data_IF_447726892889
#
_entry.id   IF_447726892889
#
_cell.length_a   1.000
_cell.length_b   1.000
_cell.length_c   1.000
_cell.angle_alpha   90.00
_cell.angle_beta   90.00
_cell.angle_gamma   90.00
#
_symmetry.space_group_name_H-M   'P 1'
#
loop_
_entity.id
_entity.type
_entity.pdbx_description
1 polymer ?
#
# COMPACT_ATOMS: atom_id res chain seq x y z
N UNK A 1 -27.66 16.12 -3.45
CA UNK A 1 -26.65 15.28 -3.06
C UNK A 1 -25.54 14.98 -2.62
N UNK A 2 -25.14 14.24 -1.87
CA UNK A 2 -24.33 14.66 -1.14
C UNK A 2 -22.55 14.23 -1.70
N UNK A 3 -21.84 14.81 -2.18
CA UNK A 3 -20.50 13.66 -2.64
C UNK A 3 -19.87 14.36 -1.62
N UNK A 4 -18.69 13.28 -1.29
CA UNK A 4 -17.52 12.97 -0.06
C UNK A 4 -16.77 13.92 -0.72
N UNK A 5 -15.81 15.02 0.87
CA UNK A 5 -15.58 15.68 0.23
C UNK A 5 -13.99 15.32 -0.47
N UNK A 6 -13.58 16.74 -1.18
CA UNK A 6 -12.24 16.08 -2.18
C UNK A 6 -11.37 15.79 -1.56
N UNK A 7 -10.98 16.06 0.03
CA UNK A 7 -10.07 15.21 0.81
C UNK A 7 -10.01 14.28 1.37
N UNK A 8 -11.31 13.86 1.37
CA UNK A 8 -11.48 11.93 1.87
C UNK A 8 -11.68 11.21 0.57
N UNK A 9 -12.02 11.62 -0.40
CA UNK A 9 -11.55 11.18 -1.79
C UNK A 9 -10.37 10.70 -2.40
N UNK A 10 -9.53 11.86 -1.59
CA UNK A 10 -7.71 11.75 -2.76
C UNK A 10 -7.44 11.15 -1.50
N UNK A 11 -7.86 11.03 -0.06
CA UNK A 11 -6.71 10.15 1.24
C UNK A 11 -7.45 8.39 0.94
N UNK A 12 -9.16 8.43 0.60
CA UNK A 12 -9.27 6.68 0.77
C UNK A 12 -9.16 6.42 -0.86
N UNK A 13 -9.34 7.01 -1.83
CA UNK A 13 -9.38 6.76 -2.81
C UNK A 13 -10.76 5.52 -3.51
N UNK A 14 -10.85 5.34 -4.72
CA UNK A 14 -11.98 4.30 -4.80
C UNK A 14 -12.13 3.14 -3.92
N UNK A 15 -13.39 2.85 -3.36
CA UNK A 15 -13.53 1.67 -2.95
C UNK A 15 -12.95 0.60 -3.78
N UNK A 16 -12.38 -0.42 -2.86
CA UNK A 16 -11.86 -1.07 -3.50
C UNK A 16 -11.69 -2.53 -2.87
N UNK A 17 -11.65 -4.18 -2.94
CA UNK A 17 -11.45 -5.10 -2.47
C UNK A 17 -10.25 -5.84 -1.94
N UNK A 18 -10.25 -5.76 -0.14
CA UNK A 18 -8.80 -5.87 0.07
C UNK A 18 -8.10 -7.55 -0.27
N UNK A 19 -9.05 -8.56 -0.17
CA UNK A 19 -8.79 -9.89 -0.70
C UNK A 19 -8.04 -9.99 -2.16
N UNK A 20 -9.09 -8.98 -2.64
CA UNK A 20 -8.58 -9.32 -4.52
C UNK A 20 -7.07 -8.33 -4.79
N UNK A 21 -6.79 -7.38 -3.68
CA UNK A 21 -5.74 -6.50 -3.83
C UNK A 21 -4.74 -7.51 -2.86
N UNK A 22 -4.82 -8.10 -1.95
CA UNK A 22 -3.95 -9.25 -1.79
C UNK A 22 -2.97 -9.77 -2.92
N UNK A 23 -4.23 -10.86 -3.71
CA UNK A 23 -4.08 -11.16 -4.44
C UNK A 23 -3.01 -10.28 -5.93
N UNK A 24 -3.31 -9.36 -6.36
CA UNK A 24 -2.74 -8.60 -6.90
C UNK A 24 -1.40 -8.14 -6.71
N UNK A 25 -1.46 -8.22 -5.18
CA UNK A 25 0.09 -7.49 -4.95
C UNK A 25 1.10 -8.23 -5.04
N UNK A 26 0.35 -9.75 -4.98
CA UNK A 26 1.41 -10.76 -5.38
C UNK A 26 1.71 -11.12 -6.63
N UNK A 27 0.51 -10.99 -7.69
CA UNK A 27 0.64 -11.48 -9.00
C UNK A 27 1.48 -10.30 -9.67
N UNK A 28 1.51 -9.17 -9.35
CA UNK A 28 1.75 -7.82 -9.92
C UNK A 28 3.46 -7.77 -9.43
N UNK A 29 3.77 -8.66 -8.84
CA UNK A 29 4.84 -8.24 -8.28
C UNK A 29 5.78 -7.18 -6.80
N UNK A 30 4.39 -6.54 -6.59
CA UNK A 30 5.10 -5.70 -6.12
C UNK A 30 5.71 -6.52 -4.37
N UNK A 31 5.55 -7.52 -4.00
CA UNK A 31 5.91 -8.37 -2.81
C UNK A 31 7.61 -8.41 -3.21
N UNK A 32 8.06 -7.70 -4.16
CA UNK A 32 9.67 -8.43 -4.89
C UNK A 32 10.17 -7.38 -3.77
N UNK A 33 9.80 -5.83 -3.76
CA UNK A 33 10.76 -4.72 -3.29
C UNK A 33 10.10 -4.55 -1.84
N UNK A 34 8.75 -4.71 -1.77
CA UNK A 34 7.74 -4.38 -0.58
C UNK A 34 7.70 -5.73 0.26
N UNK A 35 8.05 -6.67 -0.24
CA UNK A 35 8.23 -7.67 1.05
C UNK A 35 6.66 -8.44 0.95
N UNK A 36 6.57 -9.62 1.40
CA UNK A 36 5.18 -10.44 1.53
C UNK A 36 4.32 -9.78 2.21
N UNK A 37 4.32 -9.52 3.02
CA UNK A 37 3.28 -8.50 4.21
C UNK A 37 3.92 -7.19 4.53
N UNK A 38 3.97 -6.52 2.76
CA UNK A 38 4.16 -5.35 2.51
C UNK A 38 5.29 -4.53 3.64
N UNK A 39 6.08 -5.54 4.31
CA UNK A 39 6.62 -5.19 5.35
C UNK A 39 8.20 -4.07 4.83
N UNK A 40 8.22 -3.84 3.83
CA UNK A 40 9.42 -3.65 3.34
C UNK A 40 10.61 -4.11 3.98
N UNK A 41 11.86 -3.01 4.05
CA UNK A 41 12.99 -3.43 4.34
C UNK A 41 13.95 -3.96 3.39
N UNK A 42 15.06 -4.48 4.04
CA UNK A 42 16.33 -4.91 2.64
C UNK A 42 16.49 -3.59 1.96
N UNK A 43 16.59 -3.41 1.00
CA UNK A 43 17.63 -2.63 -0.38
C UNK A 43 16.57 -2.10 -0.97
N UNK A 44 15.80 -2.55 -0.91
CA UNK A 44 14.36 -1.99 -2.56
C UNK A 44 13.63 -1.95 -2.63
N UNK A 45 12.85 -1.70 -1.32
CA UNK A 45 11.45 -1.24 -1.11
C UNK A 45 10.93 -0.73 0.57
N UNK A 46 10.03 0.39 0.64
CA UNK A 46 10.01 0.76 2.10
C UNK A 46 8.78 0.09 2.48
N UNK A 47 8.45 0.31 3.77
CA UNK A 47 7.33 -0.38 4.22
C UNK A 47 6.04 0.18 3.81
N UNK A 48 4.97 -0.39 3.46
CA UNK A 48 3.81 -0.30 3.14
C UNK A 48 2.73 -0.35 4.02
N UNK A 49 2.80 -1.10 4.93
CA UNK A 49 1.89 -1.56 5.90
C UNK A 49 1.94 -0.87 6.89
N UNK A 50 0.54 -0.30 7.14
CA UNK A 50 0.56 0.37 7.94
C UNK A 50 1.07 1.93 7.99
N UNK A 51 2.00 2.37 6.97
CA UNK A 51 2.02 3.36 6.43
C UNK A 51 2.23 4.15 5.00
N UNK A 52 0.77 3.13 4.39
CA UNK A 52 0.54 3.61 3.34
C UNK A 52 -0.14 5.26 3.05
N UNK A 53 0.29 5.65 1.84
CA UNK A 53 0.13 7.35 1.56
C UNK A 53 -1.43 7.39 1.49
N UNK A 54 -1.81 8.48 1.09
CA UNK A 54 -3.42 8.83 0.63
C UNK A 54 -3.07 8.71 -0.93
N UNK A 55 -4.19 8.03 -1.27
CA UNK A 55 -4.81 7.80 -2.24
C UNK A 55 -3.82 8.30 -3.47
N UNK A 56 -3.86 9.74 -3.50
CA UNK A 56 -3.79 10.43 -4.62
C UNK A 56 -1.93 10.34 -4.79
N UNK A 57 -1.43 10.20 -3.68
CA UNK A 57 0.19 10.14 -3.61
C UNK A 57 0.52 8.83 -3.85
N UNK A 58 -0.33 7.48 -3.63
CA UNK A 58 0.17 6.26 -4.06
C UNK A 58 -0.35 6.04 -5.24
N UNK A 59 -1.04 6.23 -6.12
CA UNK A 59 -1.36 6.05 -7.11
C UNK A 59 -0.69 6.45 -7.99
N UNK A 60 -0.44 7.88 -8.21
CA UNK A 60 0.37 8.67 -8.44
C UNK A 60 2.19 7.72 -8.85
N UNK A 61 2.28 7.68 -7.58
CA UNK A 61 3.84 7.19 -7.51
C UNK A 61 3.79 5.98 -8.35
N UNK A 62 2.66 4.90 -8.27
CA UNK A 62 2.70 3.62 -8.76
C UNK A 62 3.37 3.89 -10.17
N UNK A 63 2.60 4.92 -10.94
CA UNK A 63 2.31 5.20 -12.37
C UNK A 63 3.52 5.85 -12.71
N UNK A 64 4.02 6.95 -11.79
CA UNK A 64 5.62 7.00 -12.15
C UNK A 64 6.47 7.47 -11.14
N UNK A 65 6.94 6.49 -10.69
CA UNK A 65 7.69 6.38 -9.97
C UNK A 65 9.22 7.77 -9.65
N UNK A 66 9.39 7.81 -8.89
CA UNK A 66 10.78 8.61 -8.48
C UNK A 66 12.04 8.47 -8.81
N UNK A 67 11.94 6.88 -8.07
CA UNK A 67 13.16 5.85 -7.15
C UNK A 67 13.32 4.92 -8.30
N UNK A 68 13.47 4.15 -7.69
CA UNK A 68 14.05 2.79 -7.94
C UNK A 68 12.70 1.60 -8.64
N UNK A 69 11.81 1.85 -7.87
CA UNK A 69 10.39 1.48 -8.17
C UNK A 69 9.77 1.63 -9.63
N UNK A 70 10.01 -0.13 -10.61
CA UNK A 70 9.56 0.09 -11.92
C UNK A 70 8.08 0.91 -11.74
N UNK A 71 7.52 1.68 -13.03
CA UNK A 71 6.63 2.07 -13.35
C UNK A 71 5.53 1.06 -13.71
N UNK A 72 4.50 1.39 -13.15
CA UNK A 72 3.33 0.06 -13.58
C UNK A 72 2.64 1.05 -14.30
N UNK A 73 1.78 0.64 -15.64
CA UNK A 73 0.94 1.57 -16.36
C UNK A 73 -0.68 0.88 -16.08
N UNK A 74 -1.03 1.26 -17.09
CA UNK A 74 -3.03 1.04 -16.76
C UNK A 74 -3.09 -0.47 -17.04
N UNK A 75 -2.28 -0.83 -18.28
CA UNK A 75 -2.26 -1.56 -18.75
C UNK A 75 -1.83 -2.79 -18.02
N UNK A 76 -0.99 -2.79 -17.12
CA UNK A 76 -0.45 -3.88 -16.14
C UNK A 76 -1.07 -3.91 -15.37
N UNK A 77 -1.11 -2.80 -14.25
CA UNK A 77 -2.68 -2.80 -13.16
C UNK A 77 -3.64 -1.51 -13.47
N UNK A 78 -4.84 -1.98 -13.94
CA UNK A 78 -5.74 -1.26 -13.85
C UNK A 78 -5.91 -0.44 -12.87
N UNK A 79 -6.57 0.38 -12.80
CA UNK A 79 -7.16 1.68 -11.83
C UNK A 79 -7.72 0.60 -10.48
N UNK A 80 -8.78 -0.61 -11.16
CA UNK A 80 -10.06 -0.60 -10.40
C UNK A 80 -8.70 -2.06 -9.09
N UNK A 81 -7.35 -2.80 -10.35
CA UNK A 81 -6.55 -3.47 -9.54
C UNK A 81 -6.11 -3.03 -8.57
N UNK A 82 -5.60 -1.60 -8.92
CA UNK A 82 -4.58 -0.47 -8.06
C UNK A 82 -5.60 -0.46 -7.09
N UNK A 83 -7.02 -0.04 -7.18
CA UNK A 83 -8.05 0.06 -5.85
C UNK A 83 -7.77 -0.76 -5.22
N UNK A 84 -7.56 -2.14 -5.36
CA UNK A 84 -8.17 -3.12 -4.39
C UNK A 84 -6.79 -3.64 -4.07
N UNK A 85 -5.49 -3.39 -4.55
CA UNK A 85 -4.08 -3.35 -4.01
C UNK A 85 -4.08 -2.19 -2.53
N UNK A 86 -4.41 -0.74 -2.81
CA UNK A 86 -4.70 0.07 -2.03
C UNK A 86 -5.40 -0.57 -0.78
N UNK A 87 -6.51 -0.60 -1.12
CA UNK A 87 -7.58 -1.44 -0.01
C UNK A 87 -6.91 -2.04 1.20
N UNK A 88 -6.02 -3.27 0.29
CA UNK A 88 -5.45 -4.18 1.37
C UNK A 88 -4.40 -3.63 1.81
N UNK A 89 -3.59 -3.11 1.18
CA UNK A 89 -2.45 -2.53 2.27
C UNK A 89 -2.59 -1.67 3.23
N UNK A 90 -4.00 -0.44 3.18
CA UNK A 90 -4.57 0.05 4.37
C UNK A 90 -4.81 -1.06 5.34
N UNK A 91 -5.57 -2.05 5.10
CA UNK A 91 -6.40 -2.72 6.03
C UNK A 91 -5.32 -3.75 6.94
N UNK A 92 -4.17 -3.51 6.46
CA UNK A 92 -3.03 -4.00 7.33
C UNK A 92 -2.51 -2.74 8.64
N UNK A 93 -3.08 -3.61 10.00
CA UNK A 93 -2.51 -2.63 10.81
C UNK A 93 -0.79 -2.32 10.99
N UNK A 94 -0.79 -0.91 11.09
CA UNK A 94 0.84 -0.54 12.13
C UNK A 94 1.19 -1.20 12.95
N UNK A 95 2.43 -1.30 12.97
CA UNK A 95 3.04 -2.49 14.29
C UNK A 95 3.34 -1.99 14.96
N UNK A 96 3.21 -3.05 16.13
CA UNK A 96 2.89 -2.72 17.12
C UNK A 96 4.44 -1.45 17.81
N UNK A 97 4.11 -0.97 18.97
CA UNK A 97 5.45 -0.08 19.31
C UNK A 97 6.39 -1.08 20.09
N UNK A 98 7.49 -0.77 19.55
CA UNK A 98 8.56 -1.48 20.17
C UNK A 98 8.26 -1.79 21.47
N UNK A 99 7.69 -0.78 22.70
CA UNK A 99 7.24 -0.92 24.17
C UNK A 99 6.65 -1.80 23.97
N UNK A 100 5.72 -2.24 23.34
CA UNK A 100 4.72 -3.44 23.67
C UNK A 100 5.20 -4.73 23.55
N UNK A 101 6.70 -5.18 22.91
CA UNK A 101 7.20 -6.29 23.05
C UNK A 101 7.25 -7.03 24.22
N UNK A 102 7.45 -7.96 24.73
CA UNK A 102 7.93 -8.10 25.75
C UNK A 102 9.08 -8.56 26.03
N UNK A 103 9.95 -8.77 24.55
CA UNK A 103 11.62 -8.97 24.87
C UNK A 103 12.02 -7.23 24.99
N UNK A 104 12.03 -6.85 24.40
CA UNK A 104 12.63 -5.43 24.85
C UNK A 104 11.78 -4.55 26.45
N UNK A 105 10.80 -5.11 26.74
CA UNK A 105 10.25 -4.52 28.00
C UNK A 105 10.84 -5.08 29.27
N UNK A 106 11.52 -6.16 28.60
CA UNK A 106 12.27 -6.82 30.42
C UNK A 106 13.92 -6.07 30.37
N UNK A 107 14.09 -5.14 29.75
CA UNK A 107 15.39 -4.46 29.43
C UNK A 107 15.22 -3.45 30.69
#
# INVERSE_FOLDING_TARGET
>A
HAQAPAAASSQAGPAGNAESGKKFYFERGCWQCHGLAAQGGGIAGPRLAGRTPAWTAFSRYVRRPTGEMIPYTEKVISDTELADIFAWLRAIPPPPPVSSIPLFKSK
#
